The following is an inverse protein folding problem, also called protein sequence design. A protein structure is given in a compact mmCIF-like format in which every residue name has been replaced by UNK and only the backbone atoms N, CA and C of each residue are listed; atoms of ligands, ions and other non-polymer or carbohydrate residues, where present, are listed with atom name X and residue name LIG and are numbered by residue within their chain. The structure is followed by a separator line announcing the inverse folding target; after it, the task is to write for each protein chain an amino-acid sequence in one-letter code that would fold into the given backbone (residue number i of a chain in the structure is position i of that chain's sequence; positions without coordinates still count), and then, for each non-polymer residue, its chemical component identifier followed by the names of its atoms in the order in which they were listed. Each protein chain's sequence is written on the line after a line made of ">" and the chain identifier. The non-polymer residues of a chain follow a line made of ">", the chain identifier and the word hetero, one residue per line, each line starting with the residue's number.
data_IF_637661784926
#
_entry.id   IF_637661784926
#
_cell.length_a   1.000
_cell.length_b   1.000
_cell.length_c   1.000
_cell.angle_alpha   90.00
_cell.angle_beta   90.00
_cell.angle_gamma   90.00
#
_symmetry.space_group_name_H-M   'P 1'
#
loop_
_entity.id
_entity.type
_entity.pdbx_description
1 polymer ?
#
# COMPACT_ATOMS: atom_id res chain seq x y z
N UNK A 1 7.91 -10.04 14.87
CA UNK A 1 8.62 -10.97 13.73
C UNK A 1 8.11 -11.07 12.28
N UNK A 2 7.17 -12.24 12.61
CA UNK A 2 6.83 -12.97 11.10
C UNK A 2 5.76 -11.82 10.22
N UNK A 3 4.82 -10.15 10.95
CA UNK A 3 4.24 -9.62 10.13
C UNK A 3 5.13 -8.88 9.40
N UNK A 4 6.15 -8.04 9.96
CA UNK A 4 6.64 -7.08 9.53
C UNK A 4 7.33 -7.32 7.85
N UNK A 5 8.20 -8.20 8.22
CA UNK A 5 8.53 -8.52 6.29
C UNK A 5 7.55 -8.61 5.81
N UNK A 6 6.81 -9.85 5.80
CA UNK A 6 6.00 -9.89 4.99
C UNK A 6 4.64 -8.76 4.35
N UNK A 7 4.14 -8.05 5.39
CA UNK A 7 3.92 -6.31 5.02
C UNK A 7 4.64 -5.67 3.87
N UNK A 8 5.99 -5.69 4.30
CA UNK A 8 6.65 -5.03 3.17
C UNK A 8 6.82 -5.56 1.96
N UNK A 9 7.03 -7.00 1.99
CA UNK A 9 7.03 -7.94 0.56
C UNK A 9 5.77 -6.94 -0.23
N UNK A 10 4.69 -7.28 0.08
CA UNK A 10 3.51 -7.44 -0.57
C UNK A 10 3.53 -5.69 -0.75
N UNK A 11 3.94 -4.68 -0.11
CA UNK A 11 4.32 -3.40 -0.54
C UNK A 11 5.37 -3.33 -2.27
N UNK A 12 6.05 -3.96 -1.75
CA UNK A 12 6.99 -4.13 -2.35
C UNK A 12 6.66 -4.81 -3.85
N UNK A 13 6.23 -5.85 -3.81
CA UNK A 13 5.38 -6.89 -4.86
C UNK A 13 3.84 -6.64 -5.70
N UNK A 14 2.78 -5.95 -4.59
CA UNK A 14 1.82 -6.72 -4.63
C UNK A 14 1.32 -4.51 -4.78
N UNK A 15 1.50 -3.66 -4.62
CA UNK A 15 1.56 -2.54 -5.34
C UNK A 15 0.89 -1.69 -6.59
N UNK A 16 1.14 -2.54 -7.12
CA UNK A 16 0.82 -2.53 -8.59
C UNK A 16 -0.74 -2.33 -9.13
N UNK A 17 -1.39 -1.19 -9.06
CA UNK A 17 -3.09 -1.21 -9.43
C UNK A 17 -2.48 -1.12 -10.92
N UNK A 18 -3.39 -2.10 -11.28
CA UNK A 18 -3.16 -2.28 -12.95
C UNK A 18 -4.14 -1.67 -13.24
N UNK A 19 -3.56 -0.21 -14.37
CA UNK A 19 -4.27 0.80 -14.37
C UNK A 19 -5.63 0.23 -15.08
N UNK A 20 -6.68 1.55 -15.42
CA UNK A 20 -7.97 0.81 -15.98
C UNK A 20 -7.58 0.77 -17.46
N UNK A 21 -6.47 1.66 -17.58
CA UNK A 21 -5.93 1.86 -19.37
C UNK A 21 -5.25 0.34 -19.68
N UNK A 22 -4.68 -0.56 -19.08
CA UNK A 22 -3.73 -1.48 -18.67
C UNK A 22 -5.33 -2.60 -18.97
N UNK A 23 -6.39 -2.59 -18.03
CA UNK A 23 -7.58 -3.27 -18.35
C UNK A 23 -8.55 -3.34 -19.29
N UNK A 24 -8.88 -2.05 -20.46
CA UNK A 24 -8.77 -1.82 -21.37
C UNK A 24 -7.90 -2.46 -22.76
N UNK A 25 -7.10 -1.97 -22.35
CA UNK A 25 -6.17 -2.21 -23.67
C UNK A 25 -6.02 -3.71 -23.28
N UNK A 26 -6.22 -4.36 -22.56
CA UNK A 26 -6.01 -5.98 -22.34
C UNK A 26 -7.88 -6.63 -22.87
N UNK A 27 -8.65 -6.03 -22.42
CA UNK A 27 -9.98 -6.32 -23.48
C UNK A 27 -10.41 -5.84 -24.55
N UNK A 28 -9.74 -5.23 -25.01
CA UNK A 28 -9.41 -4.65 -26.42
C UNK A 28 -8.34 -5.83 -27.10
N UNK A 29 -7.56 -6.34 -26.51
CA UNK A 29 -7.22 -7.13 -27.28
C UNK A 29 -7.63 -8.49 -27.52
N UNK A 30 -8.50 -8.66 -26.44
CA UNK A 30 -9.30 -10.07 -26.30
C UNK A 30 -10.45 -9.84 -27.40
N UNK A 31 -10.50 -8.64 -27.92
CA UNK A 31 -11.60 -8.51 -29.16
C UNK A 31 -10.63 -8.33 -30.23
N UNK A 32 -9.91 -8.47 -30.45
CA UNK A 32 -8.75 -8.15 -31.68
C UNK A 32 -9.15 -6.94 -32.16
N UNK A 33 -9.00 -6.01 -31.14
CA UNK A 33 -8.67 -4.68 -32.01
C UNK A 33 -7.77 -3.93 -30.73
N UNK A 34 -7.02 -3.06 -31.65
CA UNK A 34 -5.66 -2.67 -30.98
C UNK A 34 -6.41 -1.16 -30.50
N UNK A 35 -6.78 -0.44 -29.23
CA UNK A 35 -6.45 0.29 -28.45
C UNK A 35 -5.39 1.44 -28.87
N UNK A 36 -6.45 2.68 -29.40
CA UNK A 36 -5.23 4.09 -29.70
C UNK A 36 -4.34 4.31 -28.56
N UNK A 37 -4.09 4.10 -27.45
CA UNK A 37 -3.46 4.31 -26.57
C UNK A 37 -2.38 3.27 -25.87
N UNK A 38 -2.55 2.08 -26.88
CA UNK A 38 -1.52 1.23 -26.56
C UNK A 38 -0.02 0.84 -26.13
N UNK A 39 0.58 0.61 -24.89
CA UNK A 39 1.83 0.65 -24.74
C UNK A 39 2.14 -0.68 -24.69
N UNK A 40 3.04 -0.83 -25.55
CA UNK A 40 3.19 -2.78 -25.60
C UNK A 40 3.48 -3.13 -24.24
N UNK A 41 2.36 -4.08 -24.31
CA UNK A 41 2.52 -4.94 -22.81
C UNK A 41 3.38 -5.86 -23.34
N UNK A 42 4.43 -6.45 -22.27
CA UNK A 42 5.17 -7.88 -22.73
C UNK A 42 4.07 -9.41 -22.17
N UNK A 43 3.85 -10.24 -23.20
CA UNK A 43 2.94 -11.12 -23.27
C UNK A 43 4.36 -12.16 -22.92
N UNK A 44 3.98 -12.91 -21.94
CA UNK A 44 5.20 -14.37 -21.60
C UNK A 44 3.84 -15.45 -22.05
N UNK A 45 4.50 -16.47 -22.48
CA UNK A 45 4.33 -17.96 -22.63
C UNK A 45 3.61 -18.88 -21.35
N UNK A 46 4.68 -18.31 -20.62
CA UNK A 46 4.23 -19.36 -18.72
C UNK A 46 4.36 -17.90 -18.43
N UNK A 47 4.49 -18.55 -16.90
CA UNK A 47 4.99 -17.90 -15.35
C UNK A 47 6.44 -17.68 -15.03
N UNK A 48 6.73 -19.42 -15.84
CA UNK A 48 8.49 -19.70 -15.49
C UNK A 48 9.22 -18.28 -16.89
N UNK A 49 8.75 -17.74 -18.00
CA UNK A 49 9.48 -17.40 -18.86
C UNK A 49 9.07 -15.68 -17.93
N UNK A 50 8.17 -15.29 -17.78
CA UNK A 50 7.86 -14.07 -16.97
C UNK A 50 8.84 -13.63 -16.09
N UNK A 51 9.07 -14.94 -14.89
CA UNK A 51 9.86 -14.75 -13.93
C UNK A 51 11.57 -14.57 -14.11
N UNK A 52 12.17 -15.77 -15.69
CA UNK A 52 13.26 -15.36 -16.24
C UNK A 52 13.60 -14.24 -16.90
N UNK A 53 12.92 -13.27 -17.51
CA UNK A 53 12.80 -11.95 -18.01
C UNK A 53 12.53 -10.87 -16.48
N UNK A 54 11.99 -11.19 -15.61
CA UNK A 54 12.33 -10.42 -14.10
C UNK A 54 13.88 -10.60 -13.73
N UNK A 55 14.37 -11.93 -13.77
CA UNK A 55 15.81 -12.11 -13.55
C UNK A 55 16.79 -11.97 -13.85
N UNK A 56 16.53 -11.28 -15.28
CA UNK A 56 17.58 -10.79 -16.16
C UNK A 56 17.00 -9.47 -16.41
N UNK A 57 16.67 -8.87 -15.11
CA UNK A 57 16.25 -7.57 -15.36
C UNK A 57 16.13 -7.05 -16.69
N UNK A 58 15.32 -7.69 -17.52
CA UNK A 58 14.48 -6.96 -18.33
C UNK A 58 13.11 -6.18 -18.31
N UNK A 59 12.47 -6.63 -17.26
CA UNK A 59 11.33 -6.09 -16.37
C UNK A 59 11.27 -6.10 -15.45
N UNK A 60 10.67 -4.88 -14.38
CA UNK A 60 10.87 -4.93 -13.06
C UNK A 60 9.44 -5.61 -12.20
N UNK A 61 9.38 -5.77 -11.13
CA UNK A 61 8.27 -6.34 -9.79
C UNK A 61 6.75 -6.13 -10.42
N UNK A 62 6.95 -4.33 -11.07
CA UNK A 62 5.60 -3.64 -11.14
C UNK A 62 5.21 -4.12 -12.31
N UNK A 63 6.20 -3.97 -13.32
CA UNK A 63 5.97 -4.25 -14.94
C UNK A 63 4.75 -4.95 -15.10
N UNK A 64 3.66 -4.30 -15.49
CA UNK A 64 2.27 -4.66 -16.27
C UNK A 64 2.37 -5.78 -17.06
N UNK A 65 2.13 -6.95 -17.09
CA UNK A 65 2.39 -8.28 -18.10
C UNK A 65 1.45 -9.06 -18.71
N UNK A 66 1.12 -9.68 -19.55
CA UNK A 66 0.04 -10.57 -19.84
C UNK A 66 0.57 -12.33 -19.83
N UNK A 67 0.15 -13.52 -18.89
CA UNK A 67 0.86 -14.14 -18.91
C UNK A 67 -0.39 -15.33 -18.93
N UNK A 68 0.26 -16.16 -19.63
CA UNK A 68 -0.87 -17.85 -20.55
C UNK A 68 -0.70 -18.69 -19.03
N UNK A 69 -1.78 -18.86 -18.26
CA UNK A 69 -2.29 -19.60 -17.12
C UNK A 69 -2.88 -20.92 -17.41
N UNK A 70 -2.55 -21.53 -17.23
CA UNK A 70 -3.33 -23.36 -17.29
C UNK A 70 -3.37 -23.55 -15.72
N UNK A 71 -4.88 -23.69 -15.44
CA UNK A 71 -5.52 -24.69 -14.52
C UNK A 71 -6.59 -25.95 -14.21
N UNK A 72 -5.99 -26.81 -13.55
CA UNK A 72 -6.76 -27.22 -14.13
C UNK A 72 -7.87 -27.61 -12.73
N UNK A 73 -9.46 -27.66 -13.24
CA UNK A 73 -10.41 -27.47 -12.79
C UNK A 73 -11.18 -28.62 -13.05
N UNK A 74 -12.00 -29.14 -12.07
CA UNK A 74 -13.12 -30.13 -12.36
C UNK A 74 -12.64 -31.59 -12.94
N UNK A 75 -11.19 -31.18 -13.05
CA UNK A 75 -10.42 -32.69 -13.97
C UNK A 75 -11.01 -31.73 -15.74
N UNK A 76 -10.77 -29.89 -16.34
CA UNK A 76 -10.66 -29.88 -17.54
C UNK A 76 -9.38 -29.23 -17.39
N UNK A 77 -8.51 -28.82 -18.21
CA UNK A 77 -7.33 -28.17 -18.31
C UNK A 77 -7.89 -26.66 -18.90
N UNK A 78 -8.19 -25.79 -17.98
CA UNK A 78 -8.64 -24.44 -19.02
C UNK A 78 -7.17 -23.62 -19.08
N UNK A 79 -7.07 -22.93 -20.08
CA UNK A 79 -5.60 -22.16 -20.57
C UNK A 79 -6.19 -20.65 -21.00
N UNK A 80 -5.80 -19.58 -20.04
CA UNK A 80 -6.00 -18.17 -20.18
C UNK A 80 -4.90 -17.54 -20.09
N UNK A 81 -4.82 -16.02 -20.83
CA UNK A 81 -4.14 -15.23 -20.79
C UNK A 81 -4.42 -14.21 -19.63
N UNK A 82 -3.94 -13.93 -18.53
CA UNK A 82 -3.76 -13.32 -17.57
C UNK A 82 -3.39 -11.76 -17.72
N UNK A 83 -3.68 -11.02 -16.42
CA UNK A 83 -3.44 -9.72 -16.55
C UNK A 83 -2.73 -9.59 -15.18
N UNK A 84 -1.04 -9.36 -15.17
CA UNK A 84 -0.49 -9.96 -13.93
C UNK A 84 0.94 -8.94 -14.13
N UNK A 85 1.65 -9.33 -12.88
CA UNK A 85 3.15 -8.55 -12.82
C UNK A 85 3.95 -9.70 -12.19
N UNK A 86 5.03 -9.45 -12.20
CA UNK A 86 6.15 -10.46 -11.64
C UNK A 86 6.28 -10.92 -10.20
N UNK A 87 6.12 -9.36 -9.62
CA UNK A 87 5.78 -9.73 -8.07
C UNK A 87 4.66 -10.41 -7.59
N UNK A 88 3.29 -10.27 -8.23
CA UNK A 88 1.92 -10.63 -7.98
C UNK A 88 2.67 -12.52 -8.12
N UNK A 89 2.97 -12.85 -9.74
CA UNK A 89 3.87 -14.42 -9.47
C UNK A 89 4.35 -14.96 -8.42
N UNK A 90 5.19 -14.38 -7.85
CA UNK A 90 6.18 -14.60 -6.77
C UNK A 90 5.71 -14.72 -5.79
N UNK A 91 4.36 -13.78 -5.15
CA UNK A 91 3.77 -13.71 -4.20
C UNK A 91 2.97 -15.14 -3.86
N UNK A 92 1.97 -14.98 -5.31
CA UNK A 92 0.99 -15.93 -5.38
C UNK A 92 1.56 -17.70 -4.94
N UNK A 93 2.55 -17.75 -5.72
CA UNK A 93 4.40 -19.21 -6.44
C UNK A 93 3.13 -19.56 -4.93
N UNK A 94 3.47 -19.16 -3.52
CA UNK A 94 3.54 -19.54 -1.86
C UNK A 94 2.26 -19.74 -1.70
N UNK A 95 1.02 -19.22 -2.02
CA UNK A 95 -0.08 -19.62 -1.63
C UNK A 95 -0.76 -20.66 -2.37
N UNK A 96 -1.54 -21.28 -1.71
CA UNK A 96 -2.81 -22.32 -2.28
C UNK A 96 -3.50 -21.39 -2.99
N UNK A 97 -4.00 -21.73 -4.50
CA UNK A 97 -4.75 -21.26 -5.15
C UNK A 97 -6.22 -21.70 -5.53
N UNK A 98 -6.51 -21.58 -4.49
CA UNK A 98 -8.02 -22.43 -3.94
C UNK A 98 -8.50 -21.64 -2.29
N UNK A 99 -7.76 -20.66 -2.09
CA UNK A 99 -8.29 -20.22 -0.70
C UNK A 99 -9.55 -19.53 -1.09
N UNK A 100 -10.22 -19.15 -2.05
CA UNK A 100 -11.80 -18.39 -2.33
C UNK A 100 -11.88 -16.88 -1.85
N UNK A 101 -10.51 -16.56 -2.63
CA UNK A 101 -10.83 -15.03 -2.75
C UNK A 101 -11.22 -14.80 -3.91
N UNK A 102 -10.63 -15.57 -5.53
CA UNK A 102 -11.28 -15.46 -6.66
C UNK A 102 -12.58 -16.35 -6.95
N UNK A 103 -13.60 -16.06 -6.86
CA UNK A 103 -14.99 -16.64 -7.52
C UNK A 103 -14.31 -17.29 -9.14
N UNK A 104 -14.34 -18.67 -8.50
CA UNK A 104 -14.05 -19.68 -9.77
C UNK A 104 -15.12 -20.39 -10.11
N UNK A 105 -16.54 -19.71 -9.92
CA UNK A 105 -17.80 -20.17 -10.66
C UNK A 105 -18.07 -19.63 -11.98
N UNK A 106 -17.46 -18.37 -12.39
CA UNK A 106 -17.20 -16.99 -13.31
C UNK A 106 -16.19 -17.79 -14.04
N UNK A 107 -16.56 -18.50 -15.71
CA UNK A 107 -15.98 -18.90 -16.44
C UNK A 107 -14.33 -17.82 -16.78
N UNK A 108 -14.79 -16.86 -17.30
CA UNK A 108 -13.78 -15.49 -16.80
C UNK A 108 -12.72 -15.39 -15.99
N UNK A 109 -13.09 -16.07 -14.53
CA UNK A 109 -12.12 -15.49 -13.24
C UNK A 109 -11.49 -17.16 -13.05
N UNK A 110 -11.77 -18.18 -13.35
CA UNK A 110 -11.04 -19.17 -13.17
C UNK A 110 -9.69 -19.32 -13.20
N UNK A 111 -8.87 -18.62 -14.13
CA UNK A 111 -7.16 -18.72 -13.96
C UNK A 111 -6.52 -17.43 -13.60
N UNK A 112 -7.54 -16.55 -12.47
CA UNK A 112 -6.84 -15.43 -11.73
C UNK A 112 -6.43 -15.99 -10.43
N UNK A 113 -5.01 -15.07 -10.35
CA UNK A 113 -4.77 -15.72 -9.13
C UNK A 113 -5.56 -14.96 -7.80
N UNK A 114 -5.33 -16.08 -6.78
CA UNK A 114 -5.92 -15.89 -5.61
C UNK A 114 -5.99 -14.42 -4.80
N UNK A 115 -4.57 -13.77 -5.00
CA UNK A 115 -4.20 -12.38 -4.45
C UNK A 115 -3.76 -11.76 -5.58
N UNK A 116 -5.30 -10.77 -5.97
CA UNK A 116 -5.11 -10.07 -6.93
C UNK A 116 -4.85 -8.07 -5.92
N UNK A 117 -4.86 -8.42 -4.82
CA UNK A 117 -5.17 -7.00 -4.16
C UNK A 117 -4.03 -6.63 -3.16
N UNK A 118 -3.57 -5.72 -2.96
CA UNK A 118 -2.71 -5.34 -1.56
C UNK A 118 -2.59 -6.29 -0.54
N UNK A 119 -1.74 -7.09 -0.04
CA UNK A 119 -1.73 -7.43 1.14
C UNK A 119 -0.69 -6.70 2.65
N UNK A 120 -1.91 -5.93 3.29
CA UNK A 120 -0.98 -5.53 4.34
C UNK A 120 -1.41 -6.59 5.78
N UNK A 121 -1.35 -6.74 6.87
CA UNK A 121 -0.83 -7.28 8.32
C UNK A 121 -2.41 -8.13 7.94
N UNK A 122 -3.60 -7.17 8.38
CA UNK A 122 -4.99 -7.65 8.33
C UNK A 122 -4.84 -8.49 7.10
N UNK A 123 -4.61 -8.17 6.03
CA UNK A 123 -4.93 -9.48 4.64
C UNK A 123 -4.20 -10.32 4.77
N UNK A 124 -2.95 -10.72 5.38
CA UNK A 124 -2.17 -11.84 5.43
C UNK A 124 -2.92 -12.62 6.48
N UNK A 125 -3.32 -12.18 7.58
CA UNK A 125 -3.79 -12.85 8.72
C UNK A 125 -5.10 -13.57 8.17
N UNK A 126 -6.18 -13.18 7.42
CA UNK A 126 -7.15 -13.73 6.79
C UNK A 126 -6.35 -14.72 5.36
N UNK A 127 -5.21 -14.78 5.15
CA UNK A 127 -5.01 -16.52 4.40
C UNK A 127 -4.69 -16.99 5.08
N UNK A 128 -3.14 -16.79 6.13
CA UNK A 128 -3.56 -17.97 6.73
C UNK A 128 -4.72 -18.61 7.58
N UNK A 129 -5.82 -17.43 8.02
CA UNK A 129 -6.81 -18.57 8.59
C UNK A 129 -7.58 -18.95 7.55
N UNK A 130 -7.87 -18.54 6.82
CA UNK A 130 -8.64 -19.51 5.20
C UNK A 130 -7.76 -20.68 4.73
N UNK A 131 -6.32 -20.75 4.94
CA UNK A 131 -5.17 -21.69 4.40
C UNK A 131 -5.19 -23.15 5.92
N UNK A 132 -5.36 -22.64 7.13
CA UNK A 132 -5.31 -23.36 8.42
C UNK A 132 -7.31 -24.23 8.30
N UNK A 133 -8.07 -23.40 7.89
CA UNK A 133 -9.41 -23.98 7.67
C UNK A 133 -9.76 -24.79 6.71
N UNK A 134 -9.03 -24.47 5.14
CA UNK A 134 -8.84 -25.38 4.27
C UNK A 134 -8.08 -26.86 3.89
N UNK A 135 -7.47 -26.33 4.50
CA UNK A 135 -5.84 -27.27 4.29
C UNK A 135 -4.89 -27.91 6.01
N UNK A 136 -5.67 -27.29 6.68
CA UNK A 136 -4.88 -27.36 7.71
C UNK A 136 -3.79 -26.80 8.25
N UNK A 137 -3.55 -27.46 10.10
CA UNK A 137 -1.78 -26.83 10.30
C UNK A 137 -0.74 -27.17 9.58
N UNK A 138 -0.78 -28.39 9.04
CA UNK A 138 0.34 -28.81 8.09
C UNK A 138 0.99 -28.06 7.18
N UNK A 139 0.15 -27.63 6.29
CA UNK A 139 0.02 -26.98 4.91
C UNK A 139 0.57 -24.94 4.70
N UNK A 140 -0.66 -24.73 6.32
CA UNK A 140 -0.26 -23.72 6.86
C UNK A 140 0.96 -23.00 7.18
N UNK A 141 1.43 -24.03 8.04
CA UNK A 141 2.96 -23.72 8.59
C UNK A 141 4.11 -23.97 7.35
N UNK A 142 3.97 -24.85 6.65
CA UNK A 142 4.50 -24.74 5.20
C UNK A 142 4.45 -22.78 4.18
N UNK A 143 3.06 -22.93 3.81
CA UNK A 143 2.67 -21.26 3.60
C UNK A 143 3.44 -20.33 4.20
N UNK A 144 3.29 -20.62 5.94
CA UNK A 144 3.54 -19.14 6.49
C UNK A 144 5.56 -19.64 6.11
N UNK A 145 5.96 -20.38 6.09
CA UNK A 145 7.67 -20.28 6.09
C UNK A 145 8.15 -20.06 5.11
N UNK A 146 7.40 -20.46 3.45
CA UNK A 146 7.53 -20.27 2.30
C UNK A 146 7.61 -18.55 2.37
N UNK A 147 6.27 -17.76 2.93
CA UNK A 147 5.63 -16.53 2.72
C UNK A 147 7.10 -15.64 3.47
N UNK A 148 7.65 -16.59 4.85
CA UNK A 148 8.30 -15.66 5.60
C UNK A 148 9.69 -15.62 5.05
N UNK A 149 10.29 -16.73 4.01
CA UNK A 149 11.24 -16.76 3.62
C UNK A 149 11.16 -15.44 1.86
N UNK A 150 10.86 -15.56 1.38
CA UNK A 150 9.92 -14.77 0.20
C UNK A 150 10.44 -13.62 0.30
N UNK A 151 10.18 -13.44 1.62
CA UNK A 151 9.78 -11.66 2.66
C UNK A 151 11.12 -10.90 2.71
N UNK A 152 12.18 -12.34 3.46
CA UNK A 152 13.40 -12.09 3.76
C UNK A 152 13.91 -11.30 2.73
N UNK A 153 14.01 -12.51 1.65
CA UNK A 153 14.77 -12.61 0.94
C UNK A 153 14.31 -10.77 -0.35
N UNK A 154 13.48 -10.87 -0.54
CA UNK A 154 12.74 -10.17 -1.46
C UNK A 154 12.83 -8.64 -0.89
N UNK A 155 12.99 -8.16 0.51
CA UNK A 155 13.42 -7.13 1.29
C UNK A 155 14.68 -6.96 1.37
N UNK A 156 15.94 -7.79 1.60
CA UNK A 156 17.27 -8.15 0.84
C UNK A 156 17.52 -7.19 -0.29
N UNK A 157 17.03 -7.91 -1.31
CA UNK A 157 17.41 -7.24 -2.52
C UNK A 157 16.82 -6.42 -3.00
N UNK A 158 15.54 -5.52 -2.15
CA UNK A 158 15.52 -4.76 -2.36
C UNK A 158 16.41 -3.52 -2.01
N UNK A 159 17.13 -3.95 -0.92
CA UNK A 159 18.19 -2.82 -0.36
C UNK A 159 17.07 -2.08 0.47
N UNK A 160 16.08 -1.63 0.64
CA UNK A 160 15.21 -0.44 1.45
C UNK A 160 15.74 -0.23 2.83
N UNK A 161 16.56 0.81 2.83
CA UNK A 161 17.17 1.59 3.69
C UNK A 161 16.01 3.02 3.89
N UNK A 162 16.22 3.69 5.26
CA UNK A 162 15.61 4.85 5.72
C UNK A 162 16.68 6.01 5.98
N UNK A 163 16.48 6.86 5.26
CA UNK A 163 17.65 8.14 5.35
C UNK A 163 16.41 9.67 5.74
N UNK A 164 17.27 10.41 6.43
CA UNK A 164 16.76 11.74 6.83
C UNK A 164 16.00 12.35 5.23
N UNK A 165 16.82 11.96 4.34
CA UNK A 165 15.77 12.57 3.10
C UNK A 165 14.98 12.03 2.42
N UNK A 166 14.98 11.32 3.11
CA UNK A 166 13.52 10.18 2.93
C UNK A 166 12.32 11.05 3.58
N UNK A 167 12.40 11.38 4.45
CA UNK A 167 11.18 12.40 5.44
C UNK A 167 11.32 14.28 4.50
N UNK A 168 10.31 14.17 3.25
CA UNK A 168 10.20 14.86 2.47
C UNK A 168 9.02 16.16 3.30
N UNK A 169 9.12 17.09 3.49
CA UNK A 169 8.07 18.30 3.97
C UNK A 169 7.20 18.72 2.90
N UNK A 170 6.26 18.21 3.43
CA UNK A 170 5.40 18.96 2.25
C UNK A 170 5.00 21.04 2.25
N UNK A 171 5.69 21.42 0.75
CA UNK A 171 5.42 23.06 0.54
C UNK A 171 4.23 23.79 1.45
N UNK A 172 2.86 23.23 1.04
CA UNK A 172 1.86 23.67 1.83
C UNK A 172 2.14 24.07 2.80
N UNK A 173 2.67 23.53 4.05
CA UNK A 173 2.63 23.19 5.72
C UNK A 173 3.57 24.75 5.98
N UNK A 174 3.80 25.56 5.73
CA UNK A 174 4.43 26.44 5.85
C UNK A 174 3.60 27.60 5.28
N UNK A 175 2.33 27.39 4.54
CA UNK A 175 1.21 28.11 4.10
C UNK A 175 0.21 27.84 5.15
N UNK A 176 -0.22 26.75 5.43
CA UNK A 176 -1.02 26.80 6.37
C UNK A 176 -0.95 26.88 7.75
N UNK A 177 0.52 27.00 8.58
CA UNK A 177 0.95 27.15 9.74
C UNK A 177 1.22 28.77 9.79
N UNK A 178 1.45 29.57 8.96
CA UNK A 178 1.13 31.03 9.06
C UNK A 178 -0.17 31.46 8.79
N UNK A 179 -1.17 30.73 7.96
CA UNK A 179 -2.64 31.24 8.09
C UNK A 179 -2.91 31.17 9.52
N UNK A 180 -2.83 29.90 9.93
CA UNK A 180 -3.21 29.34 11.87
C UNK A 180 -2.62 30.44 12.65
N UNK A 181 -1.37 30.98 12.17
CA UNK A 181 -1.24 32.12 12.98
C UNK A 181 -1.56 33.16 13.12
N UNK A 182 -1.71 33.82 11.80
CA UNK A 182 -2.70 34.73 11.52
C UNK A 182 -3.83 34.69 12.37
N UNK A 183 -4.50 34.00 12.52
CA UNK A 183 -5.88 33.24 12.94
C UNK A 183 -6.19 33.28 14.59
N UNK A 184 -4.75 32.89 15.05
CA UNK A 184 -4.11 32.75 16.50
C UNK A 184 -4.11 34.39 16.56
N UNK A 185 -3.15 34.68 16.03
CA UNK A 185 -3.05 36.87 16.98
C UNK A 185 -4.80 37.17 16.44
N UNK A 186 -5.65 37.32 15.86
CA UNK A 186 -6.70 37.74 15.68
C UNK A 186 -8.00 37.08 16.62
N UNK A 187 -7.66 36.12 16.93
CA UNK A 187 -8.32 35.80 18.59
C UNK A 187 -8.07 36.49 19.61
N UNK A 188 -6.45 36.43 19.50
CA UNK A 188 -5.61 37.34 20.80
C UNK A 188 -6.10 38.59 21.01
N UNK A 189 -6.45 38.90 19.70
CA UNK A 189 -6.85 40.58 19.92
C UNK A 189 -8.29 40.40 20.29
N UNK A 190 -8.74 39.93 19.97
CA UNK A 190 -10.41 39.91 20.47
C UNK A 190 -10.45 39.89 22.12
N UNK A 191 -9.33 38.69 22.56
CA UNK A 191 -9.67 38.71 23.60
C UNK A 191 -9.05 40.15 24.46
N UNK A 192 -7.91 40.39 24.26
CA UNK A 192 -7.48 41.95 24.50
C UNK A 192 -8.01 43.14 24.33
N UNK A 193 -9.42 43.00 23.33
CA UNK A 193 -10.49 43.75 23.10
C UNK A 193 -11.30 43.58 24.28
N UNK A 194 -11.30 42.41 25.15
CA UNK A 194 -12.58 41.74 26.07
C UNK A 194 -13.84 41.69 25.33
N UNK A 195 -13.57 41.03 24.08
CA UNK A 195 -14.61 40.42 23.57
C UNK A 195 -15.02 38.94 24.02
N UNK A 196 -14.26 38.26 24.19
CA UNK A 196 -14.24 36.89 24.43
C UNK A 196 -13.51 36.52 25.85
N UNK A 197 -13.77 35.42 26.74
CA UNK A 197 -13.38 35.42 28.26
C UNK A 197 -11.66 34.30 27.77
N UNK A 198 -10.86 34.34 28.86
CA UNK A 198 -9.58 33.51 28.92
C UNK A 198 -9.92 31.77 28.41
N UNK A 199 -11.16 31.13 28.96
CA UNK A 199 -11.68 29.97 28.58
C UNK A 199 -11.80 29.88 27.10
N UNK A 200 -12.62 30.68 26.62
CA UNK A 200 -13.05 30.82 25.11
C UNK A 200 -11.77 30.61 24.24
N UNK A 201 -10.84 31.78 24.16
CA UNK A 201 -9.68 32.10 24.02
C UNK A 201 -9.03 30.93 24.10
N UNK A 202 -8.64 30.20 24.47
CA UNK A 202 -8.06 28.83 24.95
C UNK A 202 -8.87 28.44 24.01
N UNK A 203 -9.93 27.35 24.16
CA UNK A 203 -10.90 26.69 23.19
C UNK A 203 -10.19 26.65 21.81
N UNK A 204 -10.68 28.05 21.24
CA UNK A 204 -10.37 28.54 20.12
C UNK A 204 -9.16 28.13 19.26
N UNK A 205 -7.46 28.80 20.18
CA UNK A 205 -6.75 28.34 20.16
C UNK A 205 -6.36 26.89 19.73
N UNK A 206 -6.99 26.36 20.63
CA UNK A 206 -6.54 24.42 20.68
C UNK A 206 -7.34 24.03 19.44
N UNK A 207 -8.43 24.57 18.89
CA UNK A 207 -9.26 24.11 17.83
C UNK A 207 -8.41 24.45 16.60
N UNK A 208 -8.25 25.77 16.67
CA UNK A 208 -7.18 26.10 15.10
C UNK A 208 -6.01 25.16 15.25
N UNK A 209 -5.16 24.63 15.67
CA UNK A 209 -3.98 23.64 15.89
C UNK A 209 -4.41 22.61 16.20
N UNK A 210 -5.75 22.12 15.96
CA UNK A 210 -6.07 20.76 15.73
C UNK A 210 -6.21 20.86 14.66
N UNK A 211 -7.13 21.64 13.64
CA UNK A 211 -7.33 21.80 12.61
C UNK A 211 -6.23 21.65 11.68
N UNK A 212 -5.51 22.91 12.14
CA UNK A 212 -3.82 22.64 11.49
C UNK A 212 -3.03 21.43 11.35
N UNK A 213 -3.04 20.72 12.67
CA UNK A 213 -2.43 19.41 12.66
C UNK A 213 -3.43 18.43 11.44
N UNK A 214 -4.19 18.60 11.28
CA UNK A 214 -5.62 17.32 10.56
C UNK A 214 -4.95 17.65 8.88
N UNK A 215 -4.96 18.71 8.83
CA UNK A 215 -4.94 20.12 7.49
C UNK A 215 -3.21 18.83 6.88
N UNK A 216 -2.59 19.64 7.99
CA UNK A 216 -1.26 19.45 7.14
C UNK A 216 -0.33 17.77 7.24
N UNK A 217 -1.28 17.02 8.26
CA UNK A 217 -1.28 15.04 8.30
C UNK A 217 -2.08 15.06 6.25
N UNK A 218 -3.08 15.33 5.92
CA UNK A 218 -3.42 15.28 4.74
C UNK A 218 -2.29 15.70 3.57
N UNK A 219 -1.99 17.22 3.58
CA UNK A 219 -1.33 17.78 2.90
C UNK A 219 0.58 16.58 2.74
N UNK A 220 0.24 16.05 4.05
CA UNK A 220 1.85 14.72 4.17
C UNK A 220 1.50 13.66 3.21
N UNK A 221 0.54 13.31 3.73
CA UNK A 221 0.10 12.23 3.05
C UNK A 221 -0.03 12.21 1.38
N UNK A 222 -0.70 13.36 1.09
CA UNK A 222 -0.51 13.71 -0.25
C UNK A 222 0.86 13.66 -0.92
N UNK A 223 1.52 14.59 -0.53
CA UNK A 223 2.79 14.61 -0.80
C UNK A 223 3.85 13.59 -0.84
N UNK A 224 3.67 12.75 -0.04
CA UNK A 224 4.60 11.57 0.14
C UNK A 224 4.42 10.48 -0.91
N UNK A 225 5.78 10.25 -2.12
CA UNK A 225 5.79 9.07 -2.69
C UNK A 225 5.29 7.54 -2.03
N UNK A 226 4.46 7.20 -2.88
CA UNK A 226 4.27 5.82 -2.96
C UNK A 226 5.66 4.76 -2.39
N UNK A 227 6.61 5.08 -3.31
CA UNK A 227 7.86 4.35 -3.05
C UNK A 227 8.82 4.59 -1.84
N UNK A 228 8.48 5.67 -1.54
CA UNK A 228 9.67 6.53 -0.75
C UNK A 228 9.11 5.23 0.52
N UNK A 229 10.20 4.59 0.99
CA UNK A 229 10.77 4.35 1.70
C UNK A 229 9.99 4.04 3.53
N UNK A 230 10.02 4.99 4.11
CA UNK A 230 9.29 5.38 5.06
C UNK A 230 7.85 5.20 4.97
N UNK A 231 7.07 5.64 3.90
CA UNK A 231 5.63 5.78 3.58
C UNK A 231 5.36 3.98 3.23
N UNK A 232 6.37 3.39 2.59
CA UNK A 232 5.64 2.00 2.65
C UNK A 232 6.04 1.05 3.59
N UNK A 233 6.94 0.94 4.98
CA UNK A 233 6.89 0.86 6.15
C UNK A 233 5.68 0.25 7.12
N UNK A 234 5.43 2.22 6.87
CA UNK A 234 4.36 2.67 7.55
C UNK A 234 3.02 2.48 7.00
N UNK A 235 2.78 2.33 5.24
CA UNK A 235 1.56 1.95 5.16
C UNK A 235 1.19 0.14 4.78
N UNK A 236 2.69 -0.82 4.89
CA UNK A 236 2.41 -1.84 4.82
C UNK A 236 1.99 -2.64 6.48
N UNK A 237 1.81 -1.77 7.25
CA UNK A 237 2.07 -2.19 8.92
C UNK A 237 3.15 -2.65 9.26
N UNK A 238 4.01 -2.85 8.55
CA UNK A 238 5.32 -3.16 9.05
C UNK A 238 6.03 -2.69 9.98
N UNK A 239 6.60 -1.64 10.07
CA UNK A 239 7.29 -0.54 11.28
C UNK A 239 6.53 0.85 11.30
N UNK A 240 6.47 1.30 12.20
CA UNK A 240 6.31 2.28 12.43
C UNK A 240 4.57 3.20 12.40
N UNK A 241 3.94 4.14 12.24
CA UNK A 241 3.03 4.69 11.63
C UNK A 241 2.56 6.24 10.96
N UNK A 242 1.48 6.68 10.37
CA UNK A 242 1.41 7.65 9.91
C UNK A 242 1.66 8.76 11.44
N UNK A 243 0.94 8.60 12.22
CA UNK A 243 1.26 9.49 13.29
C UNK A 243 2.65 9.67 13.44
N UNK A 244 3.51 8.88 13.33
CA UNK A 244 4.99 9.05 13.95
C UNK A 244 5.21 9.75 12.52
N UNK A 245 5.34 9.63 11.49
CA UNK A 245 5.54 10.00 10.21
C UNK A 245 5.38 11.90 10.32
N UNK A 246 4.02 12.06 10.65
CA UNK A 246 3.37 13.29 11.00
C UNK A 246 3.99 14.44 12.02
N UNK A 247 4.84 13.41 13.08
CA UNK A 247 5.35 14.00 13.61
C UNK A 247 6.81 14.75 13.54
N UNK A 248 7.37 14.05 12.34
CA UNK A 248 8.87 14.30 12.01
C UNK A 248 8.60 15.28 11.21
N UNK A 249 8.05 15.03 10.15
CA UNK A 249 7.65 15.60 8.30
C UNK A 249 6.93 16.82 8.74
N UNK A 250 5.40 16.25 9.59
CA UNK A 250 4.53 17.63 9.65
C UNK A 250 4.92 18.24 10.67
N UNK A 251 3.69 17.83 11.97
CA UNK A 251 3.34 18.86 12.57
C UNK A 251 3.52 17.61 14.05
N UNK A 252 4.30 18.53 15.56
CA UNK A 252 3.99 17.21 16.43
C UNK A 252 2.28 17.36 16.99
N UNK A 253 1.99 18.01 17.14
CA UNK A 253 0.39 18.28 17.16
C UNK A 253 0.64 18.72 19.05
N UNK A 254 -0.67 19.03 19.35
CA UNK A 254 -0.79 19.25 20.37
C UNK A 254 -0.31 18.64 21.88
N UNK A 255 0.11 18.98 22.56
CA UNK A 255 0.87 18.23 24.13
C UNK A 255 0.31 18.57 25.09
N UNK A 256 -0.01 17.76 25.83
CA UNK A 256 -0.53 17.75 27.25
C UNK A 256 0.71 18.29 28.07
N UNK A 257 0.17 18.94 29.11
CA UNK A 257 1.00 19.12 30.47
C UNK A 257 1.09 17.99 31.57
N UNK A 258 1.98 17.90 32.75
CA UNK A 258 1.34 16.94 33.71
C UNK A 258 0.22 16.76 34.25
N UNK A 259 -0.87 17.80 34.38
CA UNK A 259 -2.03 18.32 34.31
C UNK A 259 -3.05 17.25 33.85
N UNK A 260 -2.88 17.27 32.46
CA UNK A 260 -3.54 16.74 31.78
C UNK A 260 -3.75 17.93 30.48
N UNK A 261 -3.52 18.96 31.15
CA UNK A 261 -4.47 20.56 30.45
C UNK A 261 -3.26 20.44 28.87
N UNK A 262 -3.70 20.87 27.75
CA UNK A 262 -2.96 20.84 26.08
C UNK A 262 -2.42 22.55 26.65
N UNK A 263 -1.05 22.44 26.28
CA UNK A 263 -0.60 23.42 26.05
C UNK A 263 -0.85 24.14 24.62
N UNK A 264 -0.96 25.27 24.50
CA UNK A 264 -1.67 26.32 23.20
C UNK A 264 -0.47 26.25 22.61
#
# INVERSE_FOLDING_TARGET
>A
GYSNGNSLLTVILGHTVISVEFLAANAALEKGQKPATFKPVHMYASEVEALMAYNDRAIGPHCPILVRRTLEVNGESVTRVVPSTPGRIIFNKNIPQDLGFVDRSDPEHICDYEITFTCGKKQLGQIVDRTINKHGFTVASEVLDAIKSTGYHNSTIAAITVSIADMTIPPKKYELVAASEQMVVDIENQYKMGFMTDHERYKQVVQVWEKTTDEVSTALQENLDRYNPIFMMADSGARGSMKQIRQLAGMRGLIANTAGKTIE
#
